data_IF_318977206017
#
_entry.id   IF_318977206017
#
_cell.length_a   1.000
_cell.length_b   1.000
_cell.length_c   1.000
_cell.angle_alpha   90.00
_cell.angle_beta   90.00
_cell.angle_gamma   90.00
#
_symmetry.space_group_name_H-M   'P 1'
#
loop_
_entity.id
_entity.type
_entity.pdbx_description
1 polymer ?
#
# COMPACT_ATOMS: atom_id res chain seq x y z
N UNK A 1 -21.54 4.39 37.22
CA UNK A 1 -20.93 5.76 36.14
C UNK A 1 -20.03 4.53 35.31
N UNK A 2 -20.36 3.03 35.29
CA UNK A 2 -19.68 1.83 35.11
C UNK A 2 -19.75 1.81 33.46
N UNK A 3 -20.52 1.96 33.01
CA UNK A 3 -20.84 1.09 31.33
C UNK A 3 -20.40 2.36 30.57
N UNK A 4 -19.51 3.76 30.92
CA UNK A 4 -19.03 4.68 29.74
C UNK A 4 -17.67 4.34 29.53
N UNK A 5 -17.27 3.65 30.42
CA UNK A 5 -15.74 3.02 30.31
C UNK A 5 -14.94 2.17 29.49
N UNK A 6 -16.41 1.34 29.07
CA UNK A 6 -16.25 0.11 27.90
C UNK A 6 -16.50 0.92 26.75
N UNK A 7 -17.77 1.66 26.38
CA UNK A 7 -17.71 2.26 25.43
C UNK A 7 -16.66 3.65 25.19
N UNK A 8 -15.73 4.15 25.49
CA UNK A 8 -14.85 4.95 25.54
C UNK A 8 -13.74 4.29 24.99
N UNK A 9 -13.61 3.09 25.66
CA UNK A 9 -11.88 2.02 25.30
C UNK A 9 -12.67 1.70 24.06
N UNK A 10 -13.75 0.95 23.55
CA UNK A 10 -14.44 0.35 22.23
C UNK A 10 -14.51 2.02 21.31
N UNK A 11 -14.65 3.03 21.08
CA UNK A 11 -14.04 4.02 20.71
C UNK A 11 -12.88 4.61 20.51
N UNK A 12 -11.67 4.68 21.47
CA UNK A 12 -10.49 4.66 21.59
C UNK A 12 -9.86 3.91 20.58
N UNK A 13 -10.23 2.03 20.67
CA UNK A 13 -9.56 1.20 20.01
C UNK A 13 -9.87 1.42 18.46
N UNK A 14 -11.15 1.69 18.15
CA UNK A 14 -11.35 1.53 16.93
C UNK A 14 -11.00 3.45 15.91
N UNK A 15 -10.77 3.98 16.75
CA UNK A 15 -10.16 5.16 16.74
C UNK A 15 -8.39 5.12 16.40
N UNK A 16 -8.10 3.94 17.20
CA UNK A 16 -6.19 3.08 16.82
C UNK A 16 -6.00 2.13 15.43
N UNK A 17 -7.46 1.28 15.13
CA UNK A 17 -7.28 0.77 13.84
C UNK A 17 -7.28 1.72 12.84
N UNK A 18 -8.55 2.55 12.64
CA UNK A 18 -8.62 3.92 11.75
C UNK A 18 -7.53 4.32 11.13
N UNK A 19 -6.12 4.91 12.47
CA UNK A 19 -5.56 5.62 12.19
C UNK A 19 -4.22 4.71 12.05
N UNK A 20 -3.95 3.57 12.33
CA UNK A 20 -3.21 2.38 12.11
C UNK A 20 -3.43 2.52 10.29
N UNK A 21 -4.41 2.20 10.13
CA UNK A 21 -4.85 1.62 8.30
C UNK A 21 -4.59 2.85 7.85
N UNK A 22 -5.02 4.10 7.97
CA UNK A 22 -4.75 5.60 7.55
C UNK A 22 -3.45 5.73 7.78
N UNK A 23 -2.48 5.39 8.25
CA UNK A 23 -0.79 5.61 8.09
C UNK A 23 -0.10 4.55 7.57
N UNK A 24 -0.39 3.74 7.49
CA UNK A 24 -0.27 2.60 6.73
C UNK A 24 -0.02 2.48 5.01
N UNK A 25 -1.16 3.09 4.91
CA UNK A 25 -2.16 3.71 3.26
C UNK A 25 -0.56 5.37 3.24
N UNK A 26 -1.07 5.58 3.88
CA UNK A 26 0.22 7.07 3.56
C UNK A 26 1.79 6.23 3.63
N UNK A 27 2.33 5.77 4.62
CA UNK A 27 3.57 4.93 3.92
C UNK A 27 3.48 4.26 2.91
N UNK A 28 2.80 3.75 2.83
CA UNK A 28 2.95 2.81 1.27
C UNK A 28 2.46 3.85 0.11
N UNK A 29 1.57 4.77 0.21
CA UNK A 29 2.04 5.86 -1.14
C UNK A 29 3.35 6.27 -1.01
N UNK A 30 3.93 6.35 0.13
CA UNK A 30 5.23 7.88 0.06
C UNK A 30 6.24 6.93 -0.34
N UNK A 31 6.38 5.30 -0.03
CA UNK A 31 7.12 4.75 -0.61
C UNK A 31 7.19 4.79 -2.08
N UNK A 32 6.08 4.43 -2.46
CA UNK A 32 5.84 4.38 -4.05
C UNK A 32 6.03 5.48 -4.84
N UNK A 33 6.20 6.81 -3.96
CA UNK A 33 6.19 8.40 -4.73
C UNK A 33 7.85 8.28 -4.87
N UNK A 34 8.59 7.80 -3.44
CA UNK A 34 10.21 8.09 -3.92
C UNK A 34 10.70 7.15 -4.42
N UNK A 35 10.24 5.78 -4.84
CA UNK A 35 10.67 4.93 -5.70
C UNK A 35 10.68 5.82 -6.86
N UNK A 36 9.31 5.81 -7.64
CA UNK A 36 9.09 6.72 -8.77
C UNK A 36 9.90 7.57 -8.40
N UNK A 37 10.49 8.81 -7.87
CA UNK A 37 11.41 10.13 -7.94
C UNK A 37 12.89 9.27 -8.15
N UNK A 38 13.18 8.26 -7.32
CA UNK A 38 14.98 7.77 -7.48
C UNK A 38 14.91 7.32 -8.96
N UNK A 39 14.18 6.83 -10.02
CA UNK A 39 14.01 6.29 -10.95
C UNK A 39 13.60 7.06 -11.78
N UNK A 40 13.71 8.20 -11.52
CA UNK A 40 12.87 9.20 -12.85
C UNK A 40 11.18 9.37 -13.49
N UNK A 41 10.63 7.97 -12.94
CA UNK A 41 9.30 8.02 -12.69
C UNK A 41 8.08 9.31 -12.89
N UNK A 42 7.21 9.42 -13.38
CA UNK A 42 6.67 10.51 -12.69
C UNK A 42 5.08 9.71 -12.68
N UNK A 43 4.20 9.29 -11.54
CA UNK A 43 3.31 8.94 -11.36
C UNK A 43 2.24 9.86 -11.65
N UNK A 44 0.96 8.82 -12.14
CA UNK A 44 -0.38 9.68 -13.02
C UNK A 44 -1.05 9.19 -12.28
N UNK A 45 -1.18 8.03 -11.98
CA UNK A 45 -2.24 7.31 -11.31
C UNK A 45 -1.85 6.27 -10.19
N UNK A 46 -2.91 6.07 -8.76
CA UNK A 46 -2.17 5.19 -8.08
C UNK A 46 -3.69 4.92 -7.33
N UNK A 47 -3.87 3.92 -7.76
CA UNK A 47 -5.21 2.74 -7.47
C UNK A 47 -5.06 1.60 -5.89
N UNK A 48 -5.23 1.42 -4.95
CA UNK A 48 -5.17 0.78 -3.95
C UNK A 48 -6.05 -0.72 -4.76
N UNK A 49 -5.79 -1.53 -5.29
CA UNK A 49 -6.56 -2.57 -5.25
C UNK A 49 -6.82 -3.97 -4.40
N UNK A 50 -7.99 -3.68 -3.67
CA UNK A 50 -7.83 -5.25 -2.77
C UNK A 50 -8.16 -6.41 -3.35
N UNK A 51 -9.25 -6.32 -4.44
CA UNK A 51 -9.73 -7.32 -5.14
C UNK A 51 -8.94 -8.23 -6.34
N UNK A 52 -8.58 -7.11 -7.15
CA UNK A 52 -7.98 -7.18 -8.16
C UNK A 52 -6.63 -7.14 -8.40
N UNK A 53 -5.84 -8.18 -7.74
CA UNK A 53 -4.47 -8.59 -7.75
C UNK A 53 -4.11 -8.67 -8.62
N UNK A 54 -4.17 -9.12 -9.77
CA UNK A 54 -3.57 -8.40 -10.98
C UNK A 54 -2.59 -10.05 -10.97
N UNK A 55 -1.22 -10.29 -11.77
CA UNK A 55 -0.21 -11.12 -11.66
C UNK A 55 -0.04 -12.20 -9.77
N UNK A 56 -0.41 -11.41 -9.14
CA UNK A 56 -0.29 -12.07 -7.39
C UNK A 56 -1.33 -12.30 -7.02
N UNK A 57 -2.31 -12.96 -8.12
CA UNK A 57 -3.52 -13.30 -7.80
C UNK A 57 -3.37 -14.99 -6.64
N UNK A 58 -2.37 -15.34 -7.61
CA UNK A 58 -1.81 -16.78 -7.33
C UNK A 58 -0.49 -17.18 -6.35
N UNK A 59 0.36 -16.09 -5.66
CA UNK A 59 1.34 -15.86 -5.24
C UNK A 59 1.09 -15.31 -3.60
N UNK A 60 0.12 -14.36 -3.40
CA UNK A 60 -0.04 -13.32 -2.31
C UNK A 60 -0.69 -14.48 -0.99
N UNK A 61 0.06 -14.86 -0.24
CA UNK A 61 -0.98 -15.00 0.89
C UNK A 61 -1.86 -13.84 1.51
N UNK A 62 -2.46 -14.25 2.00
CA UNK A 62 -3.57 -13.59 2.66
C UNK A 62 -3.90 -12.18 2.71
N UNK A 63 -2.00 -11.70 3.25
CA UNK A 63 -2.02 -10.03 3.71
C UNK A 63 -0.94 -9.23 3.30
N UNK A 64 -1.49 -9.35 2.11
CA UNK A 64 -0.24 -8.18 1.20
C UNK A 64 -1.36 -7.18 0.23
N UNK A 65 -0.85 -5.86 0.22
CA UNK A 65 -1.56 -4.92 -0.58
C UNK A 65 -0.78 -4.63 -1.59
N UNK A 66 -1.81 -5.03 -2.94
CA UNK A 66 -1.56 -4.47 -4.06
C UNK A 66 -1.73 -2.94 -4.70
N UNK A 67 -1.16 -2.36 -5.29
CA UNK A 67 -1.09 -1.10 -5.96
C UNK A 67 -1.08 -1.40 -7.27
N UNK A 68 -2.12 -0.92 -7.82
CA UNK A 68 -1.64 -0.42 -9.30
C UNK A 68 -1.34 0.97 -9.64
N UNK A 69 -0.38 1.01 -9.97
CA UNK A 69 0.22 2.55 -10.20
C UNK A 69 0.65 2.84 -11.76
N UNK A 70 0.11 3.90 -12.55
CA UNK A 70 0.54 4.21 -13.74
C UNK A 70 1.25 5.72 -14.00
N UNK A 71 2.64 5.09 -14.66
CA UNK A 71 3.77 5.76 -14.53
C UNK A 71 3.97 6.23 -15.59
N UNK A 72 4.48 7.45 -15.78
CA UNK A 72 5.34 7.89 -17.03
C UNK A 72 6.88 7.85 -16.78
N UNK A 73 7.65 6.94 -17.91
CA UNK A 73 9.01 6.54 -17.59
C UNK A 73 10.13 8.26 -18.49
N UNK A 74 11.04 8.28 -17.73
CA UNK A 74 11.61 9.34 -18.25
C UNK A 74 11.44 9.99 -20.43
N UNK A 75 11.09 8.84 -20.78
CA UNK A 75 11.04 8.93 -22.07
C UNK A 75 9.87 9.61 -22.55
N UNK A 76 8.58 9.60 -21.70
CA UNK A 76 7.41 10.34 -21.80
C UNK A 76 6.47 9.24 -22.02
N UNK A 77 6.85 7.86 -22.48
CA UNK A 77 5.76 6.51 -22.22
C UNK A 77 4.98 6.18 -20.92
N UNK A 78 3.74 6.14 -21.53
CA UNK A 78 2.55 5.83 -20.12
C UNK A 78 2.94 4.45 -19.72
N UNK A 79 3.54 3.67 -19.24
CA UNK A 79 3.22 1.99 -18.36
C UNK A 79 2.75 2.19 -17.26
N UNK A 80 2.03 1.12 -16.77
CA UNK A 80 1.05 0.36 -15.99
C UNK A 80 2.20 -0.41 -15.08
N UNK A 81 2.30 -0.29 -13.47
CA UNK A 81 3.06 -1.18 -12.91
C UNK A 81 2.53 -1.60 -12.01
N UNK A 82 2.27 -2.90 -11.24
CA UNK A 82 2.19 -3.81 -10.56
C UNK A 82 2.88 -3.62 -9.19
N UNK A 83 2.85 -2.79 -7.97
CA UNK A 83 3.49 -2.60 -6.94
C UNK A 83 2.58 -3.46 -5.61
N UNK A 84 3.22 -4.11 -4.95
CA UNK A 84 3.32 -5.09 -3.98
C UNK A 84 3.81 -4.38 -2.39
N UNK A 85 3.16 -3.64 -1.54
CA UNK A 85 3.53 -3.74 -0.50
C UNK A 85 3.02 -4.93 0.66
N UNK A 86 4.27 -5.48 1.40
CA UNK A 86 3.95 -6.06 2.24
C UNK A 86 4.93 -6.81 3.12
N UNK A 87 5.12 -6.87 4.53
CA UNK A 87 5.55 -7.64 5.14
C UNK A 87 5.07 -7.76 6.90
N UNK A 88 3.68 -8.78 7.17
CA UNK A 88 3.61 -9.28 8.40
C UNK A 88 4.34 -9.87 9.25
N UNK A 89 4.94 -10.48 8.78
CA UNK A 89 5.71 -12.28 9.25
C UNK A 89 6.96 -12.42 9.26
N UNK A 90 7.67 -11.42 8.56
CA UNK A 90 9.30 -11.84 8.42
C UNK A 90 10.29 -10.42 8.77
N UNK A 91 9.25 -9.43 9.45
CA UNK A 91 10.46 -8.07 10.22
C UNK A 91 9.34 -6.66 9.94
N UNK A 92 8.87 -6.34 11.04
CA UNK A 92 8.05 -5.37 11.59
C UNK A 92 8.55 -3.57 10.69
N UNK A 93 9.23 -3.78 9.35
CA UNK A 93 10.17 -2.41 9.12
C UNK A 93 10.91 -2.91 7.66
N UNK A 94 10.12 -4.39 7.11
CA UNK A 94 11.00 -4.12 5.38
C UNK A 94 10.21 -3.48 4.45
N UNK A 95 10.43 -2.42 4.42
CA UNK A 95 10.22 -1.67 2.89
C UNK A 95 10.69 -2.32 1.50
N UNK A 96 10.11 -3.14 1.49
CA UNK A 96 10.12 -4.06 0.50
C UNK A 96 9.26 -3.90 -0.81
N UNK A 97 9.56 -3.01 -1.87
CA UNK A 97 8.64 -2.80 -2.22
C UNK A 97 9.23 -3.80 -3.77
N UNK A 98 8.38 -4.68 -3.98
CA UNK A 98 8.56 -5.33 -4.93
C UNK A 98 7.24 -5.10 -6.44
N UNK A 99 7.75 -3.99 -7.35
CA UNK A 99 7.63 -3.36 -8.57
C UNK A 99 7.48 -4.48 -9.84
N UNK A 100 6.82 -4.67 -10.66
CA UNK A 100 6.12 -5.04 -11.54
C UNK A 100 5.82 -4.69 -12.63
N UNK A 101 6.20 -4.31 -14.03
CA UNK A 101 5.71 -4.01 -14.90
C UNK A 101 4.66 -5.15 -16.02
N UNK A 102 3.88 -4.25 -15.82
CA UNK A 102 2.46 -4.74 -16.93
C UNK A 102 2.96 -5.30 -18.31
N UNK A 103 3.05 -6.09 -18.49
CA UNK A 103 3.56 -6.63 -19.92
C UNK A 103 2.49 -6.79 -21.02
#
# INVERSE_FOLDING_TARGET
MDSFLPFLMFVGFLGLIIAWHVFEHKRSVQLIQQWAATNGYRIIALEQRWLRRGPFFWRSGKYHTVFYVDVIDPQGMARAIWVRCGGWISGLFSDQLDVRFDS
#
